data_IF_767708926960
#
_entry.id   IF_767708926960
#
_cell.length_a   1.000
_cell.length_b   1.000
_cell.length_c   1.000
_cell.angle_alpha   90.00
_cell.angle_beta   90.00
_cell.angle_gamma   90.00
#
_symmetry.space_group_name_H-M   'P 1'
#
loop_
_entity.id
_entity.type
_entity.pdbx_description
1 polymer ?
#
# COMPACT_ATOMS: atom_id res chain seq x y z
N UNK A 1 4.27 2.80 5.08
CA UNK A 1 4.54 4.18 4.50
C UNK A 1 3.80 5.46 5.18
N UNK A 2 3.89 6.31 5.42
CA UNK A 2 3.46 7.67 6.28
C UNK A 2 3.34 8.02 4.96
N UNK A 3 1.41 8.13 4.72
CA UNK A 3 1.12 9.20 3.48
C UNK A 3 1.32 10.61 3.41
N UNK A 4 1.05 11.48 4.62
CA UNK A 4 1.60 12.66 5.16
C UNK A 4 2.98 13.05 4.60
N UNK A 5 3.92 12.14 5.31
CA UNK A 5 5.20 12.72 5.30
C UNK A 5 6.28 11.86 3.97
N UNK A 6 5.49 11.05 3.64
CA UNK A 6 5.93 10.20 2.44
C UNK A 6 7.17 8.83 3.21
N UNK A 7 7.23 9.20 4.26
CA UNK A 7 8.62 8.12 5.08
C UNK A 7 8.00 6.83 4.98
N UNK A 8 9.30 6.03 4.92
CA UNK A 8 9.33 4.61 5.66
C UNK A 8 9.22 4.53 7.15
N UNK A 9 7.82 3.87 7.78
CA UNK A 9 8.29 3.82 8.97
C UNK A 9 8.93 2.34 9.50
N UNK A 10 8.68 1.22 8.53
CA UNK A 10 8.81 0.57 8.15
C UNK A 10 9.45 -0.86 7.25
N UNK A 11 10.45 -1.10 7.02
CA UNK A 11 10.53 -2.25 6.04
C UNK A 11 11.56 -3.41 6.49
N UNK A 12 10.74 -4.48 5.62
CA UNK A 12 11.39 -5.78 5.50
C UNK A 12 11.52 -6.25 4.03
N UNK A 13 12.62 -7.30 3.90
CA UNK A 13 12.98 -8.14 2.88
C UNK A 13 14.51 -7.95 2.24
N UNK A 14 14.49 -8.45 0.64
CA UNK A 14 15.90 -7.89 0.06
C UNK A 14 15.74 -6.49 -0.06
N UNK A 15 17.28 -5.83 1.04
CA UNK A 15 17.35 -4.55 1.27
C UNK A 15 18.32 -4.17 -0.37
N UNK A 16 18.58 -4.66 -1.56
CA UNK A 16 19.61 -4.39 -2.38
C UNK A 16 19.09 -4.04 -3.60
N UNK A 17 17.28 -3.35 -3.05
CA UNK A 17 16.40 -3.46 -4.62
C UNK A 17 16.71 -1.75 -4.62
N UNK A 18 15.99 -1.28 -3.82
CA UNK A 18 15.32 0.45 -3.79
C UNK A 18 16.11 0.89 -2.54
N UNK A 19 16.39 2.23 -2.33
CA UNK A 19 16.80 2.99 -1.45
C UNK A 19 15.46 3.54 -0.74
N UNK A 20 15.30 2.77 0.27
CA UNK A 20 13.81 2.62 1.01
C UNK A 20 13.41 3.80 1.55
N UNK A 21 13.68 4.73 1.23
CA UNK A 21 13.19 6.25 1.56
C UNK A 21 13.04 6.80 0.71
N UNK A 22 13.58 7.23 -0.40
CA UNK A 22 13.76 7.54 -1.80
C UNK A 22 12.42 6.59 -2.33
N UNK A 23 12.48 5.70 -2.47
CA UNK A 23 11.39 4.63 -2.78
C UNK A 23 10.24 4.58 -2.15
N UNK A 24 9.98 5.49 -1.11
CA UNK A 24 8.76 5.45 -0.10
C UNK A 24 8.13 6.58 -0.35
N UNK A 25 8.61 7.89 -0.16
CA UNK A 25 8.71 9.21 -0.87
C UNK A 25 7.74 9.18 -2.80
N UNK A 26 8.85 8.49 -3.42
CA UNK A 26 7.87 8.55 -5.05
C UNK A 26 6.98 7.84 -4.80
N UNK A 27 7.04 6.50 -3.65
CA UNK A 27 5.39 5.70 -4.19
C UNK A 27 4.30 6.15 -3.07
N UNK A 28 4.58 7.26 -2.07
CA UNK A 28 3.26 8.11 -1.86
C UNK A 28 2.98 9.17 -2.33
N UNK A 29 3.43 9.67 -3.16
CA UNK A 29 2.55 10.62 -4.09
C UNK A 29 2.18 9.93 -5.35
N UNK A 30 2.77 9.21 -5.70
CA UNK A 30 1.74 7.91 -6.62
C UNK A 30 0.29 7.95 -6.20
N UNK A 31 0.80 7.28 -4.87
CA UNK A 31 -0.93 6.71 -3.76
C UNK A 31 -1.87 8.25 -3.98
N UNK A 32 -1.34 9.60 -3.75
CA UNK A 32 -1.82 10.74 -3.43
C UNK A 32 -2.25 11.06 -4.69
N UNK A 33 -1.62 11.35 -5.48
CA UNK A 33 -2.40 11.21 -6.98
C UNK A 33 -3.24 10.69 -7.55
N UNK A 34 -3.60 9.33 -7.00
CA UNK A 34 -4.61 8.62 -7.41
C UNK A 34 -5.93 8.78 -6.46
N UNK A 35 -5.46 8.89 -4.81
CA UNK A 35 -6.93 9.27 -4.41
C UNK A 35 -7.17 10.57 -4.82
N UNK A 36 -5.81 11.80 -4.77
CA UNK A 36 -6.84 12.97 -5.58
C UNK A 36 -7.61 13.19 -6.89
N UNK A 37 -7.83 11.76 -7.21
CA UNK A 37 -8.27 11.45 -8.97
C UNK A 37 -9.78 11.08 -8.88
N UNK A 38 -10.46 12.03 -8.98
CA UNK A 38 -12.16 11.35 -9.22
C UNK A 38 -12.28 10.33 -9.86
N UNK A 39 -11.98 10.07 -11.41
CA UNK A 39 -11.96 9.50 -12.18
C UNK A 39 -11.44 7.73 -11.62
N UNK A 40 -10.78 7.89 -10.53
CA UNK A 40 -10.17 6.47 -10.17
C UNK A 40 -10.79 6.40 -8.71
N UNK A 41 -11.31 7.10 -7.87
CA UNK A 41 -12.21 7.32 -6.62
C UNK A 41 -13.63 7.52 -6.92
N UNK A 42 -14.52 6.73 -5.99
CA UNK A 42 -16.06 6.92 -6.11
C UNK A 42 -16.54 8.33 -4.87
N UNK A 43 -15.53 9.30 -4.60
CA UNK A 43 -16.13 10.33 -3.75
C UNK A 43 -16.50 10.51 -2.52
N UNK A 44 -16.77 9.07 -1.84
CA UNK A 44 -16.90 8.62 -0.61
C UNK A 44 -15.99 8.16 0.03
N UNK A 45 -15.53 9.52 0.76
CA UNK A 45 -14.20 9.66 2.00
C UNK A 45 -12.94 8.38 1.53
N UNK A 46 -11.99 8.92 1.90
CA UNK A 46 -10.34 8.42 1.75
C UNK A 46 -10.24 6.97 2.26
N UNK A 47 -11.47 6.13 2.00
CA UNK A 47 -11.53 4.90 1.99
C UNK A 47 -12.27 4.08 0.99
N UNK A 48 -12.49 4.78 -0.09
CA UNK A 48 -12.75 4.29 -1.41
C UNK A 48 -11.73 3.21 -1.92
N UNK A 49 -10.68 3.61 -2.16
CA UNK A 49 -9.19 2.59 -2.74
C UNK A 49 -8.77 1.46 -1.72
N UNK A 50 -9.23 0.51 -2.08
CA UNK A 50 -8.45 -1.04 -1.17
C UNK A 50 -7.46 -1.37 -1.75
N UNK A 51 -7.02 -1.14 -2.76
CA UNK A 51 -5.51 -1.27 -3.38
C UNK A 51 -5.14 -0.38 -4.93
N UNK A 52 -3.70 -0.45 -5.02
CA UNK A 52 -3.24 -0.26 -6.05
C UNK A 52 -2.31 -0.84 -6.32
N UNK A 53 -2.29 -1.22 -8.11
CA UNK A 53 -1.26 -2.84 -8.26
C UNK A 53 -0.65 -1.98 -9.52
N UNK A 54 0.31 -2.03 -9.77
CA UNK A 54 1.66 -1.50 -10.51
C UNK A 54 2.39 -2.69 -11.24
N UNK A 55 1.70 -3.50 -12.32
CA UNK A 55 2.74 -4.23 -13.67
C UNK A 55 3.43 -4.31 -13.96
N UNK A 56 5.08 -4.50 -13.58
CA UNK A 56 5.97 -4.22 -14.58
C UNK A 56 6.53 -5.33 -15.02
N UNK A 57 7.35 -5.37 -15.83
CA UNK A 57 7.73 -6.92 -16.74
C UNK A 57 8.81 -7.71 -15.78
N UNK A 58 8.87 -7.48 -14.74
CA UNK A 58 9.73 -8.03 -13.62
C UNK A 58 9.20 -8.68 -12.49
N UNK A 59 7.79 -8.08 -12.40
CA UNK A 59 7.04 -8.27 -11.41
C UNK A 59 6.09 -7.08 -10.85
N UNK A 60 5.55 -7.30 -9.69
CA UNK A 60 4.47 -6.36 -8.90
C UNK A 60 4.51 -5.48 -7.91
N UNK A 61 4.01 -4.25 -8.10
CA UNK A 61 4.08 -3.75 -7.04
C UNK A 61 2.72 -3.72 -6.33
N UNK A 62 2.49 -4.22 -5.25
CA UNK A 62 1.04 -3.46 -4.38
C UNK A 62 1.21 -2.81 -3.56
N UNK A 63 0.18 -1.71 -3.55
CA UNK A 63 0.35 -0.33 -2.52
C UNK A 63 -1.43 -0.49 -1.77
N UNK A 64 -1.43 -1.42 -0.74
CA UNK A 64 -2.79 -0.88 0.08
C UNK A 64 -2.61 0.27 1.09
N UNK A 65 -3.75 0.77 1.12
CA UNK A 65 -4.11 1.90 2.15
C UNK A 65 -4.34 0.67 3.57
N UNK A 66 -3.78 0.90 4.59
CA UNK A 66 -4.20 0.49 6.35
C UNK A 66 -5.37 1.15 6.64
N UNK A 67 -6.16 0.46 7.10
CA UNK A 67 -8.09 0.25 7.43
C UNK A 67 -7.53 0.98 8.60
N UNK A 68 -7.78 2.28 9.08
CA UNK A 68 -8.12 2.47 10.75
C UNK A 68 -8.18 4.05 10.68
N UNK A 69 -8.41 4.89 11.60
CA UNK A 69 -8.08 6.32 11.86
C UNK A 69 -6.48 6.65 12.39
N UNK A 70 -5.62 6.60 11.71
CA UNK A 70 -4.50 7.08 11.55
C UNK A 70 -4.59 8.46 10.67
N UNK A 71 -4.27 9.54 11.72
CA UNK A 71 -3.85 10.71 11.21
C UNK A 71 -3.28 11.14 10.05
N UNK A 72 -2.03 9.96 9.95
CA UNK A 72 -1.20 9.94 8.66
C UNK A 72 -1.37 8.99 7.79
N UNK A 73 -2.37 8.98 6.84
CA UNK A 73 -3.37 7.83 6.38
C UNK A 73 -1.71 6.88 5.97
N UNK A 74 -1.99 5.54 6.38
CA UNK A 74 -0.85 4.66 6.14
C UNK A 74 -0.83 3.54 4.60
N UNK A 75 0.51 3.45 4.52
CA UNK A 75 0.10 2.34 3.58
C UNK A 75 1.18 1.46 3.36
N UNK A 76 0.69 0.30 2.74
CA UNK A 76 1.68 -0.52 2.98
C UNK A 76 2.09 -0.81 1.49
N UNK A 77 3.53 -1.43 1.54
CA UNK A 77 4.11 -1.53 -0.34
C UNK A 77 4.59 -2.82 -0.36
N UNK A 78 4.43 -3.84 -1.05
CA UNK A 78 5.25 -4.94 -1.09
C UNK A 78 5.74 -5.18 -3.13
N UNK A 79 6.88 -5.31 -3.01
CA UNK A 79 7.52 -5.72 -4.61
C UNK A 79 7.61 -7.15 -4.59
N UNK A 80 7.21 -7.77 -5.35
CA UNK A 80 7.71 -9.07 -5.45
C UNK A 80 7.73 -9.49 -7.18
N UNK A 81 8.83 -10.52 -7.37
CA UNK A 81 9.03 -11.05 -8.84
C UNK A 81 8.22 -11.73 -9.26
N UNK A 82 7.81 -11.46 -10.58
CA UNK A 82 6.85 -12.67 -11.29
C UNK A 82 7.23 -13.78 -11.62
N UNK A 83 8.48 -14.01 -11.98
CA UNK A 83 9.25 -15.34 -11.77
C UNK A 83 8.91 -16.25 -10.84
N UNK A 84 8.77 -15.91 -9.78
CA UNK A 84 8.36 -17.10 -8.55
C UNK A 84 6.97 -16.34 -8.04
N UNK A 85 6.70 -15.39 -8.11
CA UNK A 85 5.10 -14.57 -7.40
C UNK A 85 3.96 -14.80 -7.93
N UNK A 86 3.16 -15.82 -7.18
CA UNK A 86 1.87 -15.71 -7.52
C UNK A 86 0.78 -14.44 -7.00
N UNK A 87 0.71 -13.60 -7.97
CA UNK A 87 -0.06 -12.29 -7.59
C UNK A 87 -1.43 -12.40 -6.61
N UNK A 88 -2.24 -13.53 -7.23
CA UNK A 88 -3.60 -13.56 -6.85
C UNK A 88 -3.14 -14.14 -4.93
N UNK A 89 -1.95 -15.05 -4.96
CA UNK A 89 -2.19 -15.35 -3.53
C UNK A 89 -1.38 -14.40 -2.74
N UNK A 90 -0.52 -13.54 -3.13
CA UNK A 90 0.15 -12.12 -2.41
C UNK A 90 -0.71 -11.07 -2.34
N UNK A 91 -2.19 -10.89 -2.69
CA UNK A 91 -3.14 -10.46 -2.62
C UNK A 91 -3.95 -11.25 -1.56
N UNK A 92 -4.34 -12.38 -1.41
CA UNK A 92 -5.11 -13.14 -0.21
C UNK A 92 -3.97 -13.01 0.88
N UNK A 93 -2.79 -13.17 0.74
CA UNK A 93 -2.60 -13.10 1.91
C UNK A 93 -1.80 -11.61 2.58
N UNK A 94 -1.66 -10.34 1.61
CA UNK A 94 -1.83 -9.60 1.82
C UNK A 94 -3.16 -8.67 2.37
N UNK A 95 -4.05 -9.57 2.09
CA UNK A 95 -5.66 -8.88 2.84
C UNK A 95 -6.04 -9.91 4.44
N UNK A 96 -5.45 -10.71 4.31
CA UNK A 96 -5.28 -11.62 5.59
C UNK A 96 -4.54 -10.54 6.72
N UNK A 97 -2.98 -10.18 6.46
CA UNK A 97 -2.50 -9.35 7.30
C UNK A 97 -3.43 -7.73 7.62
N UNK A 98 -3.61 -7.23 6.50
CA UNK A 98 -4.47 -6.04 6.50
C UNK A 98 -5.75 -6.20 7.52
N UNK A 99 -6.15 -7.16 7.73
CA UNK A 99 -7.58 -7.47 8.65
C UNK A 99 -6.98 -7.43 9.71
N UNK A 100 -5.81 -8.07 10.40
CA UNK A 100 -4.91 -8.19 11.50
C UNK A 100 -4.93 -6.99 11.95
N UNK A 101 -4.21 -5.56 11.43
CA UNK A 101 -4.14 -4.20 11.49
C UNK A 101 -5.31 -3.95 12.08
N UNK A 102 -6.94 -4.15 11.62
CA UNK A 102 -7.79 -3.57 12.22
C UNK A 102 -8.30 -4.52 13.46
N UNK A 103 -7.91 -3.75 14.77
CA UNK A 103 -7.86 -4.69 15.63
C UNK A 103 -9.49 -5.00 16.01
N UNK A 104 -10.21 -5.27 16.95
CA UNK A 104 -11.22 -5.42 17.43
C UNK A 104 -11.95 -4.17 18.43
N UNK A 105 -11.93 -3.18 18.33
CA UNK A 105 -12.04 -2.14 18.25
C UNK A 105 -13.42 -1.27 17.04
N UNK A 106 -14.75 -1.82 16.92
CA UNK A 106 -15.30 -0.99 16.39
C UNK A 106 -16.71 -1.46 16.74
N UNK A 107 -17.39 -1.60 18.39
CA UNK A 107 -18.69 -1.57 18.79
C UNK A 107 -18.70 0.05 19.53
N UNK A 108 -18.81 1.04 19.03
CA UNK A 108 -20.04 1.90 19.46
C UNK A 108 -20.56 2.81 18.48
#
# INVERSE_FOLDING_TARGET
MDGASGLAIAAAGRHDVVDQHEGAAATTDVMRAVLDCPALTTGRDDEDLTELIVCGTNGFHLLNPLPGDFDGRLFIHVLFDDAAGNLAMARFQLRGILAEFVGPGHER
#
